data_IF_952253475380
#
_entry.id   IF_952253475380
#
_cell.length_a   1.000
_cell.length_b   1.000
_cell.length_c   1.000
_cell.angle_alpha   90.00
_cell.angle_beta   90.00
_cell.angle_gamma   90.00
#
_symmetry.space_group_name_H-M   'P 1'
#
loop_
_entity.id
_entity.type
_entity.pdbx_description
1 polymer ?
#
# COMPACT_ATOMS: atom_id res chain seq x y z
N UNK A 1 -6.76 11.31 -21.88
CA UNK A 1 -7.38 11.62 -20.41
C UNK A 1 -6.05 11.21 -19.85
N UNK A 2 -5.93 12.44 -18.57
CA UNK A 2 -4.83 13.01 -18.15
C UNK A 2 -5.06 12.57 -16.22
N UNK A 3 -4.26 11.90 -15.72
CA UNK A 3 -4.82 11.34 -14.20
C UNK A 3 -3.67 12.00 -13.41
N UNK A 4 -4.09 12.86 -12.65
CA UNK A 4 -3.12 13.25 -11.38
C UNK A 4 -3.76 13.04 -9.92
N UNK A 5 -2.80 11.64 -9.76
CA UNK A 5 -3.06 11.24 -8.18
C UNK A 5 -2.09 11.60 -7.02
N UNK A 6 -2.28 12.23 -6.42
CA UNK A 6 -1.60 12.77 -5.26
C UNK A 6 -1.94 11.92 -4.01
N UNK A 7 -1.59 10.90 -3.50
CA UNK A 7 -1.77 9.81 -2.62
C UNK A 7 -0.93 9.48 -1.81
N UNK A 8 -1.00 9.14 -0.40
CA UNK A 8 -0.05 8.14 0.57
C UNK A 8 0.09 6.72 -0.62
N UNK A 9 1.36 5.82 -0.05
CA UNK A 9 1.42 4.80 -0.67
C UNK A 9 1.22 3.81 0.55
N UNK A 10 0.52 2.68 0.39
CA UNK A 10 0.60 1.58 1.61
C UNK A 10 1.39 0.39 1.43
N UNK A 11 2.32 -0.28 2.66
CA UNK A 11 2.18 -1.47 2.56
C UNK A 11 1.20 -2.22 3.00
N UNK A 12 0.64 -3.40 1.93
CA UNK A 12 -0.29 -4.25 2.63
C UNK A 12 0.49 -5.75 2.80
N UNK A 13 0.13 -5.95 4.33
CA UNK A 13 0.63 -7.13 4.69
C UNK A 13 -0.92 -8.09 5.05
N UNK A 14 -0.59 -9.19 3.79
CA UNK A 14 -2.16 -10.40 3.74
C UNK A 14 -1.62 -11.77 4.10
N UNK A 15 -2.40 -11.58 5.32
CA UNK A 15 -2.58 -12.68 6.08
C UNK A 15 -3.90 -13.58 5.66
N UNK A 16 -3.34 -15.12 5.47
CA UNK A 16 -4.72 -16.16 5.26
C UNK A 16 -5.10 -16.80 6.52
N UNK A 17 -5.99 -16.83 7.31
CA UNK A 17 -6.46 -17.54 8.42
C UNK A 17 -8.15 -16.98 8.78
N UNK A 18 -8.40 -18.33 8.91
CA UNK A 18 -9.58 -17.88 10.22
C UNK A 18 -9.11 -16.84 10.93
N UNK A 19 -10.29 -16.03 11.48
CA UNK A 19 -9.94 -15.18 12.38
C UNK A 19 -9.52 -15.04 14.12
N UNK A 20 -9.18 -14.75 15.22
CA UNK A 20 -8.13 -14.60 15.91
C UNK A 20 -9.48 -14.57 16.71
N UNK A 21 -9.94 -15.85 17.46
CA UNK A 21 -11.21 -15.68 17.86
C UNK A 21 -10.48 -15.12 19.62
N UNK A 22 -10.93 -14.83 20.47
CA UNK A 22 -10.71 -14.24 21.69
C UNK A 22 -9.64 -15.60 22.53
N UNK A 23 -8.44 -14.57 23.00
CA UNK A 23 -7.64 -15.51 23.89
C UNK A 23 -6.76 -16.94 22.88
N UNK A 24 -6.97 -17.17 22.17
CA UNK A 24 -6.08 -17.88 20.80
C UNK A 24 -5.10 -17.14 20.13
N UNK A 25 -3.70 -18.16 19.96
CA UNK A 25 -2.82 -17.90 19.30
C UNK A 25 -3.02 -18.15 17.93
N UNK A 26 -2.54 -17.29 16.88
CA UNK A 26 -3.33 -17.26 15.20
C UNK A 26 -1.80 -17.06 14.28
N UNK A 27 -1.22 -18.81 13.42
CA UNK A 27 -0.34 -19.09 13.19
C UNK A 27 -0.83 -18.78 11.52
N UNK A 28 -0.42 -17.85 11.05
CA UNK A 28 -0.54 -17.86 9.40
C UNK A 28 -0.32 -18.28 8.97
N UNK A 29 -0.82 -19.30 7.58
CA UNK A 29 -0.58 -20.55 6.58
C UNK A 29 0.24 -19.54 5.66
N UNK A 30 0.03 -18.61 5.24
CA UNK A 30 0.97 -17.51 4.41
C UNK A 30 0.66 -16.45 5.02
N UNK A 31 1.43 -15.11 4.44
CA UNK A 31 2.39 -13.72 5.09
C UNK A 31 3.07 -13.33 3.64
N UNK A 32 2.18 -12.55 2.91
CA UNK A 32 2.98 -11.86 2.29
C UNK A 32 2.65 -10.22 1.67
N UNK A 33 3.86 -9.30 1.96
CA UNK A 33 3.77 -8.08 1.53
C UNK A 33 3.75 -7.57 0.41
N UNK A 34 2.37 -6.79 -0.40
CA UNK A 34 2.61 -6.16 -1.18
C UNK A 34 2.31 -4.63 -0.88
N UNK A 35 3.09 -4.06 -1.89
CA UNK A 35 2.91 -2.75 -2.13
C UNK A 35 1.10 -2.22 -3.00
N UNK A 36 0.51 -1.43 -2.22
CA UNK A 36 -0.57 -0.62 -2.70
C UNK A 36 -1.62 0.07 -1.67
N UNK A 37 -2.43 0.27 -1.41
CA UNK A 37 -3.15 1.45 -1.30
C UNK A 37 -4.33 1.72 -2.64
N UNK A 38 -5.21 2.53 -1.96
CA UNK A 38 -6.43 3.33 -3.15
C UNK A 38 -5.54 3.95 -4.28
N UNK A 39 -4.38 4.74 -3.87
CA UNK A 39 -4.08 5.95 -4.78
C UNK A 39 -3.32 5.16 -5.89
N UNK A 40 -2.42 4.61 -5.05
CA UNK A 40 -1.55 3.42 -6.59
C UNK A 40 -2.26 2.71 -6.85
N UNK A 41 -3.20 1.92 -6.31
CA UNK A 41 -3.96 0.91 -7.38
C UNK A 41 -4.88 1.52 -8.63
N UNK A 42 -5.59 2.69 -7.99
CA UNK A 42 -6.17 3.64 -9.28
C UNK A 42 -5.30 4.16 -10.61
N UNK A 43 -3.77 4.63 -9.87
CA UNK A 43 -2.40 5.21 -10.80
C UNK A 43 -2.24 3.82 -11.67
N UNK A 44 -2.45 2.52 -11.17
CA UNK A 44 -1.68 1.54 -11.72
C UNK A 44 -2.70 1.10 -12.82
N UNK A 45 -4.19 1.19 -12.57
CA UNK A 45 -5.05 0.73 -13.43
C UNK A 45 -5.27 1.86 -14.48
N UNK A 46 -5.22 3.20 -14.36
CA UNK A 46 -5.54 3.73 -15.45
C UNK A 46 -4.02 3.99 -16.04
N UNK A 47 -3.11 3.51 -15.58
CA UNK A 47 -1.83 3.15 -16.27
C UNK A 47 -1.82 2.65 -17.22
N UNK A 48 -2.37 1.26 -17.42
CA UNK A 48 -3.21 0.17 -17.54
C UNK A 48 -4.01 -0.09 -18.72
N UNK A 49 -4.65 1.29 -18.83
CA UNK A 49 -6.13 1.84 -19.73
C UNK A 49 -5.07 2.68 -20.44
N UNK A 50 -3.65 2.95 -20.54
CA UNK A 50 -3.06 3.47 -21.61
C UNK A 50 -3.47 5.28 -21.43
N UNK A 51 -3.64 5.46 -20.37
CA UNK A 51 -3.83 6.91 -19.68
C UNK A 51 -2.64 7.70 -19.86
N UNK A 52 -2.20 8.57 -19.27
CA UNK A 52 -0.86 9.38 -19.20
C UNK A 52 -1.26 9.63 -17.56
N UNK A 53 -0.78 9.09 -16.56
CA UNK A 53 -0.61 8.71 -15.39
C UNK A 53 0.81 9.68 -14.83
N UNK A 54 0.58 10.77 -14.10
CA UNK A 54 1.14 11.33 -13.36
C UNK A 54 0.96 10.93 -11.83
N UNK A 55 2.36 10.29 -11.19
CA UNK A 55 1.33 9.44 -9.48
C UNK A 55 2.13 10.25 -9.04
N UNK A 56 1.67 10.99 -7.74
CA UNK A 56 2.60 11.65 -6.76
C UNK A 56 2.10 11.30 -5.42
N UNK A 57 3.20 10.67 -4.49
CA UNK A 57 3.14 9.84 -3.34
C UNK A 57 3.96 10.04 -1.96
N UNK A 58 4.05 9.77 -1.10
CA UNK A 58 4.85 10.13 -0.36
C UNK A 58 5.59 8.55 0.95
N UNK A 59 6.20 8.38 1.19
CA UNK A 59 6.73 6.76 1.54
C UNK A 59 7.58 7.23 3.47
N UNK A 60 7.88 6.70 4.10
CA UNK A 60 8.72 7.16 4.97
C UNK A 60 10.06 6.63 4.44
N UNK A 61 10.97 6.52 5.57
CA UNK A 61 12.47 6.50 5.01
C UNK A 61 13.18 4.80 5.76
N UNK A 62 12.21 4.10 6.13
CA UNK A 62 12.14 2.63 6.24
C UNK A 62 12.47 1.79 4.97
N UNK A 63 12.76 0.22 5.39
CA UNK A 63 13.04 -0.91 4.21
C UNK A 63 11.50 -0.95 3.35
N UNK A 64 10.28 -0.39 3.91
CA UNK A 64 9.04 -0.44 3.31
C UNK A 64 9.28 0.50 1.85
N UNK A 65 10.26 1.80 2.07
CA UNK A 65 9.87 3.14 1.27
C UNK A 65 10.60 2.48 -0.29
N UNK A 66 12.00 1.49 0.32
CA UNK A 66 12.69 1.14 -0.71
C UNK A 66 12.21 0.37 -1.56
N UNK A 67 11.26 -1.24 -0.83
CA UNK A 67 10.21 -1.90 -1.83
C UNK A 67 9.30 -1.35 -2.42
N UNK A 68 8.44 -0.23 -1.49
CA UNK A 68 7.78 0.79 -2.55
C UNK A 68 8.20 1.35 -4.06
N UNK A 69 9.03 2.17 -3.76
CA UNK A 69 9.64 2.60 -5.03
C UNK A 69 10.26 1.95 -5.55
N UNK A 70 11.03 0.97 -5.16
CA UNK A 70 11.02 -0.47 -6.35
C UNK A 70 9.88 -0.87 -7.15
N UNK A 71 9.09 -0.86 -6.43
CA UNK A 71 7.46 -1.62 -7.12
C UNK A 71 7.27 -0.55 -8.09
N UNK A 72 7.00 1.14 -7.97
CA UNK A 72 6.65 2.41 -8.65
C UNK A 72 7.52 2.45 -9.69
N UNK A 73 8.54 1.67 -10.08
CA UNK A 73 10.05 1.82 -10.82
C UNK A 73 9.60 0.89 -11.52
N UNK A 74 8.96 -0.15 -11.17
CA UNK A 74 9.24 -1.69 -12.60
C UNK A 74 7.63 -1.49 -13.00
N UNK A 75 6.68 -0.37 -12.14
CA UNK A 75 5.42 -0.69 -12.98
C UNK A 75 5.23 0.02 -14.18
N UNK A 76 3.77 0.29 -14.78
CA UNK A 76 3.76 0.88 -15.88
C UNK A 76 3.23 2.62 -15.48
N UNK A 77 3.81 3.01 -14.90
CA UNK A 77 3.37 3.75 -14.13
C UNK A 77 4.92 5.00 -14.31
N UNK A 78 4.90 5.39 -15.85
CA UNK A 78 5.86 6.12 -16.23
C UNK A 78 6.22 7.37 -15.62
N UNK A 79 5.67 7.81 -14.63
CA UNK A 79 5.69 9.41 -14.56
C UNK A 79 5.23 9.86 -12.96
N UNK A 80 6.47 9.45 -12.20
CA UNK A 80 6.06 9.52 -10.30
C UNK A 80 7.25 10.44 -10.20
N UNK A 81 6.12 11.04 -8.72
CA UNK A 81 7.25 11.69 -7.70
C UNK A 81 7.27 11.54 -6.49
N UNK A 82 7.88 10.46 -5.89
CA UNK A 82 7.75 9.79 -4.94
C UNK A 82 8.90 10.69 -3.59
N UNK A 83 8.41 11.14 -2.59
CA UNK A 83 8.53 11.85 -1.41
C UNK A 83 9.27 10.95 -0.63
N UNK A 84 10.26 11.25 0.18
CA UNK A 84 10.37 10.55 1.06
C UNK A 84 10.63 11.62 2.73
N UNK A 85 9.94 11.19 3.78
CA UNK A 85 10.14 11.72 4.78
C UNK A 85 10.88 10.88 6.36
N UNK A 86 11.69 11.47 6.79
CA UNK A 86 12.36 11.13 8.16
C UNK A 86 11.46 11.07 9.44
N UNK A 87 10.35 11.37 9.65
CA UNK A 87 9.48 11.81 10.40
C UNK A 87 8.50 10.69 10.84
N UNK A 88 8.20 10.00 9.92
CA UNK A 88 7.52 8.90 10.05
C UNK A 88 7.69 7.78 9.34
N UNK A 89 7.34 6.52 9.53
CA UNK A 89 7.16 5.09 8.85
C UNK A 89 6.40 5.45 7.80
N UNK A 90 6.76 3.90 6.87
CA UNK A 90 5.39 4.04 5.19
C UNK A 90 4.10 3.54 6.04
N UNK A 91 3.13 3.78 5.37
CA UNK A 91 2.05 3.42 6.30
C UNK A 91 1.81 1.87 5.47
N UNK A 92 1.60 1.77 6.35
CA UNK A 92 0.67 -0.21 6.43
C UNK A 92 -0.42 -0.28 6.69
N UNK A 93 -1.00 -1.55 6.01
CA UNK A 93 -2.49 -1.94 6.25
C UNK A 93 -2.32 -3.87 6.31
N UNK A 94 -3.08 -4.08 7.24
CA UNK A 94 -2.66 -5.54 7.49
C UNK A 94 -4.15 -5.64 6.96
N UNK A 95 -4.09 -7.13 6.23
CA UNK A 95 -5.50 -7.05 5.35
C UNK A 95 -5.32 -9.38 6.22
N UNK A 96 -6.65 -9.28 6.99
CA UNK A 96 -6.78 -10.72 7.30
C UNK A 96 -7.64 -10.99 6.18
N UNK A 97 -7.46 -12.37 6.12
CA UNK A 97 -8.17 -13.46 4.81
C UNK A 97 -8.87 -14.75 5.64
N UNK A 98 -10.36 -14.67 5.95
CA UNK A 98 -10.58 -16.18 6.40
C UNK A 98 -10.93 -16.94 4.96
N UNK A 99 -9.65 -18.21 5.12
CA UNK A 99 -9.76 -19.24 4.54
C UNK A 99 -10.72 -20.12 3.89
N UNK A 100 -11.44 -19.76 5.05
CA UNK A 100 -13.25 -21.38 4.80
C UNK A 100 -13.95 -20.00 3.85
N UNK A 101 -14.42 -18.92 4.41
CA UNK A 101 -15.35 -18.20 4.14
C UNK A 101 -15.00 -17.00 3.24
N UNK A 102 -13.81 -16.54 2.88
CA UNK A 102 -13.24 -15.57 2.73
C UNK A 102 -13.66 -14.38 2.50
N UNK A 103 -14.29 -14.04 3.86
CA UNK A 103 -14.15 -12.75 4.79
C UNK A 103 -12.56 -11.82 4.84
N UNK A 104 -13.12 -10.55 4.61
CA UNK A 104 -11.57 -9.41 4.67
C UNK A 104 -12.18 -8.76 5.90
N UNK A 105 -11.03 -8.99 6.84
CA UNK A 105 -10.52 -7.35 7.91
C UNK A 105 -9.56 -6.53 7.36
N UNK A 106 -9.69 -5.27 7.44
CA UNK A 106 -8.56 -4.77 6.77
C UNK A 106 -8.24 -3.69 8.08
N UNK A 107 -7.49 -3.83 8.73
CA UNK A 107 -7.01 -2.98 9.88
C UNK A 107 -5.95 -2.07 9.44
N UNK A 108 -6.27 -0.53 9.24
CA UNK A 108 -5.02 0.20 8.31
C UNK A 108 -4.49 1.41 9.43
N UNK A 109 -2.83 1.70 9.54
CA UNK A 109 -2.15 2.16 10.48
C UNK A 109 -2.04 3.34 9.48
N UNK A 110 -2.54 4.64 9.83
CA UNK A 110 -2.28 5.68 8.77
C UNK A 110 -1.34 6.04 9.11
N UNK A 111 -0.58 7.00 7.86
CA UNK A 111 0.54 7.88 8.17
C UNK A 111 -0.14 9.03 8.74
N UNK A 112 0.31 9.48 9.77
CA UNK A 112 0.12 10.67 10.66
C UNK A 112 0.64 11.68 9.92
N UNK A 113 -1.03 11.95 9.00
CA UNK A 113 -1.54 13.27 8.43
C UNK A 113 -0.93 14.73 8.60
N UNK A 114 0.21 14.80 9.56
CA UNK A 114 0.20 16.32 10.19
C UNK A 114 1.25 16.64 9.02
N UNK A 115 1.67 16.13 7.79
CA UNK A 115 3.14 16.54 6.95
C UNK A 115 2.34 17.26 5.26
N UNK A 116 1.71 18.18 5.20
CA UNK A 116 1.63 18.28 3.37
C UNK A 116 2.46 17.53 2.22
N UNK A 117 1.98 17.46 1.32
CA UNK A 117 3.10 17.44 0.51
C UNK A 117 4.11 18.43 0.43
N UNK A 118 5.36 18.58 0.43
CA UNK A 118 6.03 19.68 0.06
C UNK A 118 5.25 20.44 -0.85
#
# INVERSE_FOLDING_TARGET
MYVLLARSMLISSVIYRDYPQRENHCWPINLFFSPGGKGCNQALAASYADSDVHFITKVGSDHFSDYAINFINSSKIHKSVIYQTKETQTGTATIMVNGDTGDNVIAYLPWRQHDNFP
#
